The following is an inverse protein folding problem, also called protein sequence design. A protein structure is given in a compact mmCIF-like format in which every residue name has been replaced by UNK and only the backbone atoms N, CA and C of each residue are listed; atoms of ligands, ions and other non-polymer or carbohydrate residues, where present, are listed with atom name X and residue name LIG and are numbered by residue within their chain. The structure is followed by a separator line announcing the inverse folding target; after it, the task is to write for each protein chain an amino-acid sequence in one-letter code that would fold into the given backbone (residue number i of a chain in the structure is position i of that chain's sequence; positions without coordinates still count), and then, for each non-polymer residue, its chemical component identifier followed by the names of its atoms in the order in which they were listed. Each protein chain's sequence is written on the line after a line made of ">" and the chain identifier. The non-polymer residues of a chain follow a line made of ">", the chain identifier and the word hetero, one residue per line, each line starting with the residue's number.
data_IF_654679036287
#
_entry.id   IF_654679036287
#
_cell.length_a   1.000
_cell.length_b   1.000
_cell.length_c   1.000
_cell.angle_alpha   90.00
_cell.angle_beta   90.00
_cell.angle_gamma   90.00
#
_symmetry.space_group_name_H-M   'P 1'
#
loop_
_entity.id
_entity.type
_entity.pdbx_description
1 polymer ?
#
# COMPACT_ATOMS: atom_id res chain seq x y z
N UNK A 1 53.48 -28.65 85.74
CA UNK A 1 52.29 -29.06 85.60
C UNK A 1 52.35 -29.16 83.95
N UNK A 2 52.03 -30.21 84.30
CA UNK A 2 52.66 -31.07 82.40
C UNK A 2 51.16 -30.67 81.37
N UNK A 3 51.32 -30.23 80.17
CA UNK A 3 50.74 -29.94 78.73
C UNK A 3 50.21 -31.62 78.17
N UNK A 4 49.05 -31.85 78.11
CA UNK A 4 48.46 -33.10 77.66
C UNK A 4 48.53 -32.65 75.91
N UNK A 5 48.93 -34.01 75.19
CA UNK A 5 48.99 -34.21 73.61
C UNK A 5 47.84 -33.68 72.73
N UNK A 6 48.27 -33.34 71.54
CA UNK A 6 47.30 -33.24 70.27
C UNK A 6 47.16 -34.83 70.07
N UNK A 7 45.72 -35.05 69.95
CA UNK A 7 45.51 -36.10 68.43
C UNK A 7 45.32 -36.28 67.24
N UNK A 8 46.17 -37.18 66.44
CA UNK A 8 45.99 -36.74 65.30
C UNK A 8 44.77 -37.48 64.42
N UNK A 9 44.78 -36.74 63.29
CA UNK A 9 43.76 -36.62 61.83
C UNK A 9 44.30 -37.73 61.26
N UNK A 10 43.47 -39.04 61.11
CA UNK A 10 43.40 -39.47 60.09
C UNK A 10 43.47 -39.20 58.50
N UNK A 11 45.13 -39.32 57.85
CA UNK A 11 44.78 -38.68 56.57
C UNK A 11 43.49 -39.64 55.54
N UNK A 12 43.51 -41.36 56.19
CA UNK A 12 42.88 -41.98 55.01
C UNK A 12 41.46 -41.56 54.47
N UNK A 13 40.65 -41.18 55.28
CA UNK A 13 39.07 -41.37 55.51
C UNK A 13 38.74 -40.48 54.72
N UNK A 14 39.98 -39.09 54.33
CA UNK A 14 39.39 -38.07 53.55
C UNK A 14 39.34 -38.51 51.55
N UNK A 15 40.17 -39.41 51.58
CA UNK A 15 40.39 -39.55 50.07
C UNK A 15 39.60 -40.51 49.77
N UNK A 16 39.22 -41.39 50.48
CA UNK A 16 37.82 -42.41 49.82
C UNK A 16 36.56 -41.64 49.84
N UNK A 17 35.85 -40.44 50.74
CA UNK A 17 34.83 -39.66 50.38
C UNK A 17 35.18 -38.87 49.00
N UNK A 18 36.69 -38.10 48.56
CA UNK A 18 36.96 -37.59 47.63
C UNK A 18 36.46 -38.13 46.44
N UNK A 19 36.91 -39.78 46.63
CA UNK A 19 37.25 -40.71 44.97
C UNK A 19 35.65 -40.97 44.49
N UNK A 20 35.04 -41.21 45.57
CA UNK A 20 32.87 -41.54 45.76
C UNK A 20 32.46 -40.41 44.81
N UNK A 21 32.66 -39.05 45.52
CA UNK A 21 31.93 -37.93 45.57
C UNK A 21 32.29 -37.65 43.85
N UNK A 22 33.16 -37.84 43.42
CA UNK A 22 34.01 -37.61 41.73
C UNK A 22 33.06 -38.18 40.68
N UNK A 23 32.99 -39.16 41.07
CA UNK A 23 32.15 -40.49 39.94
C UNK A 23 30.50 -40.57 40.01
N UNK A 24 30.16 -39.19 41.13
CA UNK A 24 28.93 -39.16 41.08
C UNK A 24 28.66 -38.12 40.65
N UNK A 25 29.22 -36.94 40.11
CA UNK A 25 29.33 -36.07 39.96
C UNK A 25 29.41 -36.16 38.08
N UNK A 26 30.44 -37.25 37.91
CA UNK A 26 30.38 -37.08 36.30
C UNK A 26 29.27 -37.58 35.84
N UNK A 27 28.38 -38.51 36.17
CA UNK A 27 27.36 -39.46 35.40
C UNK A 27 26.22 -38.29 35.48
N UNK A 28 26.19 -37.51 36.59
CA UNK A 28 24.96 -37.61 36.49
C UNK A 28 25.34 -35.54 35.62
N UNK A 29 26.42 -34.71 35.21
CA UNK A 29 26.27 -33.94 34.48
C UNK A 29 25.91 -34.47 33.17
N UNK A 30 27.10 -35.85 32.17
CA UNK A 30 26.77 -36.68 31.53
C UNK A 30 25.22 -36.72 31.57
N UNK A 31 24.24 -37.71 32.28
CA UNK A 31 22.78 -37.53 32.26
C UNK A 31 22.19 -36.05 31.98
N UNK A 32 22.22 -35.34 32.54
CA UNK A 32 21.76 -33.98 32.37
C UNK A 32 22.08 -33.13 31.25
N UNK A 33 22.95 -33.31 30.63
CA UNK A 33 23.35 -32.76 29.33
C UNK A 33 23.05 -33.67 28.30
N UNK A 34 22.66 -34.72 28.33
CA UNK A 34 22.03 -35.54 27.26
C UNK A 34 20.17 -35.53 27.27
N UNK A 35 19.64 -34.81 28.51
CA UNK A 35 18.77 -34.87 28.58
C UNK A 35 18.26 -33.49 28.33
N UNK A 36 19.36 -32.27 28.17
CA UNK A 36 18.85 -31.27 27.94
C UNK A 36 19.31 -30.84 26.47
N UNK A 37 20.22 -31.52 25.99
CA UNK A 37 19.82 -31.81 24.24
C UNK A 37 19.06 -32.69 23.22
N UNK A 38 18.40 -33.67 24.53
CA UNK A 38 17.34 -34.36 24.04
C UNK A 38 16.07 -33.46 24.15
N UNK A 39 15.99 -32.12 24.87
CA UNK A 39 14.64 -31.44 25.47
C UNK A 39 14.89 -30.32 24.14
N UNK A 40 16.42 -29.97 24.08
CA UNK A 40 16.42 -28.85 23.05
C UNK A 40 16.47 -29.44 21.63
N UNK A 41 16.63 -30.53 21.15
CA UNK A 41 16.55 -31.10 19.82
C UNK A 41 14.79 -31.48 19.81
N UNK A 42 14.39 -32.15 20.64
CA UNK A 42 12.87 -32.45 20.70
C UNK A 42 11.85 -30.65 20.19
N UNK A 43 12.82 -29.74 20.75
CA UNK A 43 11.59 -28.51 20.86
C UNK A 43 11.82 -27.75 19.45
N UNK A 44 12.88 -28.13 19.14
CA UNK A 44 13.58 -27.61 17.61
C UNK A 44 13.17 -28.42 16.33
N UNK A 45 12.44 -29.31 16.71
CA UNK A 45 12.12 -30.87 15.86
C UNK A 45 10.59 -30.48 15.92
N UNK A 46 10.10 -30.08 17.27
CA UNK A 46 8.53 -29.69 16.81
C UNK A 46 8.33 -28.18 16.31
N UNK A 47 8.78 -27.47 16.46
CA UNK A 47 9.02 -25.91 15.64
C UNK A 47 9.01 -26.13 14.25
N UNK A 48 9.98 -26.75 13.77
CA UNK A 48 10.24 -26.97 12.34
C UNK A 48 8.91 -28.04 12.09
N UNK A 49 8.47 -28.96 12.61
CA UNK A 49 7.10 -29.65 12.46
C UNK A 49 5.73 -28.37 12.57
N UNK A 50 5.79 -27.69 13.82
CA UNK A 50 4.82 -26.93 12.91
C UNK A 50 4.71 -25.52 12.16
N UNK A 51 5.95 -25.04 11.62
CA UNK A 51 5.91 -24.07 10.25
C UNK A 51 5.70 -24.52 9.07
N UNK A 52 6.31 -26.26 9.19
CA UNK A 52 5.84 -26.89 8.01
C UNK A 52 4.82 -27.36 7.94
N UNK A 53 3.44 -27.27 8.41
CA UNK A 53 2.07 -27.20 8.60
C UNK A 53 1.53 -25.55 8.65
N UNK A 54 2.08 -25.09 8.37
CA UNK A 54 1.38 -23.85 8.04
C UNK A 54 1.04 -23.49 6.48
N UNK A 55 -0.26 -23.67 5.93
CA UNK A 55 -0.24 -23.63 4.74
C UNK A 55 0.30 -21.91 4.14
N UNK A 56 1.34 -22.01 4.03
CA UNK A 56 2.13 -20.16 3.13
C UNK A 56 1.39 -20.33 1.72
N UNK A 57 0.11 -19.92 2.34
CA UNK A 57 -0.76 -19.00 1.05
C UNK A 57 -0.73 -17.83 1.11
N UNK A 58 0.32 -17.57 0.13
CA UNK A 58 0.80 -16.80 -1.07
C UNK A 58 -0.30 -16.51 -1.97
N UNK A 59 -1.76 -15.52 -1.69
CA UNK A 59 -2.21 -15.71 -2.60
C UNK A 59 -2.03 -14.34 -2.95
N UNK A 60 -1.12 -14.71 -4.14
CA UNK A 60 -0.63 -13.94 -5.19
C UNK A 60 -2.08 -12.87 -5.45
N UNK A 61 -1.57 -11.71 -4.32
CA UNK A 61 -3.32 -10.90 -4.34
C UNK A 61 -2.84 -9.90 -6.82
N UNK A 62 -3.55 -11.11 -7.59
CA UNK A 62 -3.31 -10.47 -8.47
C UNK A 62 -4.27 -9.09 -8.86
N UNK A 63 -4.04 -8.21 -8.61
CA UNK A 63 -4.91 -6.76 -9.35
C UNK A 63 -5.36 -6.77 -10.23
N UNK A 64 -6.22 -8.05 -10.75
CA UNK A 64 -7.24 -8.04 -11.63
C UNK A 64 -8.72 -7.10 -11.69
N UNK A 65 -8.70 -5.65 -12.46
CA UNK A 65 -9.68 -4.97 -12.09
C UNK A 65 -10.88 -5.78 -12.54
N UNK A 66 -11.72 -6.19 -11.14
CA UNK A 66 -12.85 -6.73 -11.58
C UNK A 66 -14.10 -5.90 -12.44
N UNK A 67 -13.72 -4.18 -12.83
CA UNK A 67 -14.84 -3.65 -13.30
C UNK A 67 -15.08 -3.99 -14.64
N UNK A 68 -16.75 -3.78 -14.70
CA UNK A 68 -17.13 -4.26 -16.15
C UNK A 68 -16.35 -3.18 -17.05
N UNK A 69 -16.58 -4.03 -18.48
CA UNK A 69 -15.95 -3.77 -19.72
C UNK A 69 -16.99 -2.91 -20.45
N UNK A 70 -17.08 -2.36 -20.88
CA UNK A 70 -17.36 -1.14 -22.01
C UNK A 70 -17.39 -1.55 -23.37
N UNK A 71 -17.91 -1.19 -24.34
CA UNK A 71 -17.85 -2.06 -25.69
C UNK A 71 -16.78 -1.25 -26.15
N UNK A 72 -15.60 -0.38 -25.48
CA UNK A 72 -14.63 -0.33 -26.28
C UNK A 72 -13.56 -1.17 -25.64
N UNK A 73 -13.96 -2.27 -24.71
CA UNK A 73 -12.99 -3.22 -24.27
C UNK A 73 -12.74 -2.80 -23.10
N UNK A 74 -12.48 -1.15 -22.68
CA UNK A 74 -12.00 -0.46 -20.96
C UNK A 74 -12.90 -0.39 -20.27
N UNK A 75 -12.37 -0.51 -18.64
CA UNK A 75 -12.85 -0.79 -17.98
C UNK A 75 -13.94 0.40 -17.78
N UNK A 76 -15.30 0.47 -16.66
CA UNK A 76 -16.26 1.32 -16.56
C UNK A 76 -16.47 1.44 -14.95
N UNK A 77 -16.63 2.12 -14.18
CA UNK A 77 -16.35 3.62 -14.74
C UNK A 77 -14.80 3.77 -14.92
N UNK A 78 -14.40 4.71 -15.11
CA UNK A 78 -13.15 5.48 -15.63
C UNK A 78 -12.72 6.69 -16.09
N UNK A 79 -11.63 7.30 -15.40
CA UNK A 79 -11.37 8.52 -15.49
C UNK A 79 -10.40 8.58 -16.92
N UNK A 80 -11.06 10.07 -17.83
CA UNK A 80 -10.00 10.17 -18.78
C UNK A 80 -10.10 12.11 -19.31
N UNK A 81 -9.39 12.49 -20.23
CA UNK A 81 -9.42 14.29 -19.70
C UNK A 81 -9.82 14.31 -21.66
N UNK A 82 -10.33 16.03 -21.77
CA UNK A 82 -10.69 15.88 -22.42
C UNK A 82 -9.98 16.33 -23.78
N UNK A 83 -9.28 16.06 -24.82
CA UNK A 83 -7.89 16.20 -25.67
C UNK A 83 -8.26 17.55 -26.54
N UNK A 84 -9.29 17.91 -26.50
CA UNK A 84 -9.32 19.13 -27.72
C UNK A 84 -10.01 20.61 -27.03
N UNK A 85 -9.50 21.59 -27.34
CA UNK A 85 -10.10 23.06 -26.83
C UNK A 85 -11.40 23.13 -26.77
N UNK A 86 -12.20 22.33 -27.21
CA UNK A 86 -14.05 22.49 -27.60
C UNK A 86 -14.29 21.18 -27.48
N UNK A 87 -14.57 20.81 -26.67
CA UNK A 87 -15.52 19.75 -26.50
C UNK A 87 -17.67 19.53 -26.34
N UNK A 88 -17.89 19.11 -26.99
CA UNK A 88 -19.35 19.21 -26.84
C UNK A 88 -20.16 18.22 -26.09
N UNK A 89 -20.64 18.69 -24.97
CA UNK A 89 -21.32 17.67 -24.48
C UNK A 89 -23.04 17.72 -24.90
N UNK A 90 -24.00 16.69 -25.39
CA UNK A 90 -25.37 16.29 -25.29
C UNK A 90 -25.93 15.66 -24.32
N UNK A 91 -27.17 15.44 -25.01
CA UNK A 91 -28.44 14.82 -24.49
C UNK A 91 -28.37 13.43 -24.38
N UNK A 92 -27.58 12.89 -25.47
CA UNK A 92 -27.85 11.90 -26.02
C UNK A 92 -26.56 11.09 -26.73
N UNK A 93 -26.64 10.42 -27.42
CA UNK A 93 -25.43 8.84 -28.04
C UNK A 93 -25.47 9.59 -29.58
N UNK A 94 -25.41 11.02 -29.94
CA UNK A 94 -25.87 10.94 -31.47
C UNK A 94 -25.54 12.67 -31.50
N UNK A 95 -25.44 12.49 -32.80
CA UNK A 95 -25.06 14.19 -33.13
C UNK A 95 -26.63 14.97 -33.29
N UNK A 96 -27.94 14.09 -33.63
CA UNK A 96 -29.01 14.83 -33.42
C UNK A 96 -29.74 15.58 -32.19
N UNK A 97 -29.05 14.54 -30.94
CA UNK A 97 -29.13 14.94 -29.90
C UNK A 97 -29.12 16.55 -29.52
N UNK A 98 -29.65 17.73 -28.71
CA UNK A 98 -29.21 18.77 -28.35
C UNK A 98 -27.88 18.59 -27.52
N UNK A 99 -26.81 20.20 -27.66
CA UNK A 99 -26.33 20.24 -26.94
C UNK A 99 -26.68 21.18 -25.90
N UNK A 100 -26.20 20.12 -25.11
CA UNK A 100 -26.36 20.73 -23.31
C UNK A 100 -25.13 21.83 -23.30
N UNK A 101 -24.15 21.76 -23.29
CA UNK A 101 -23.02 23.10 -23.20
C UNK A 101 -21.71 22.51 -23.94
N UNK A 102 -20.67 23.26 -24.04
CA UNK A 102 -19.62 23.27 -24.59
C UNK A 102 -18.58 23.17 -23.51
N UNK A 103 -17.81 22.61 -23.45
CA UNK A 103 -15.77 22.77 -22.22
C UNK A 103 -15.19 23.85 -23.74
N UNK A 104 -14.34 24.33 -22.66
CA UNK A 104 -13.82 24.96 -23.40
C UNK A 104 -11.94 24.95 -23.32
N UNK A 105 -11.93 23.89 -22.53
CA UNK A 105 -10.43 24.20 -22.19
C UNK A 105 -10.00 22.05 -22.00
N UNK A 106 -8.42 21.93 -22.89
CA UNK A 106 -8.45 20.90 -22.61
C UNK A 106 -7.48 20.04 -21.06
N UNK A 107 -7.77 18.75 -20.77
CA UNK A 107 -6.90 18.79 -19.86
C UNK A 107 -8.07 18.38 -18.68
N UNK A 108 -9.20 18.80 -18.79
CA UNK A 108 -10.13 18.67 -18.02
C UNK A 108 -10.71 17.25 -17.92
N UNK A 109 -10.31 16.71 -16.50
CA UNK A 109 -10.77 15.32 -16.64
C UNK A 109 -12.12 15.15 -16.43
N UNK A 110 -13.08 13.90 -16.62
CA UNK A 110 -14.10 13.32 -16.73
C UNK A 110 -14.11 12.12 -16.33
N UNK A 111 -15.42 11.45 -16.04
CA UNK A 111 -15.28 9.95 -15.38
C UNK A 111 -16.32 9.37 -16.57
N UNK A 112 -16.02 8.62 -17.40
CA UNK A 112 -16.74 7.80 -18.36
C UNK A 112 -17.51 6.50 -17.09
N UNK A 113 -18.68 6.40 -17.51
CA UNK A 113 -19.40 5.84 -16.73
C UNK A 113 -20.65 5.01 -17.67
N UNK A 114 -20.67 5.54 -19.34
CA UNK A 114 -20.92 4.32 -19.91
C UNK A 114 -20.46 5.03 -21.68
N UNK A 115 -21.18 3.81 -22.19
CA UNK A 115 -20.98 3.41 -23.77
C UNK A 115 -22.07 3.14 -24.27
N UNK A 116 -22.18 3.53 -26.10
CA UNK A 116 -22.54 3.68 -27.20
C UNK A 116 -22.12 3.78 -28.12
N UNK A 117 -21.81 2.67 -29.05
CA UNK A 117 -20.93 2.89 -30.47
C UNK A 117 -19.49 3.47 -29.60
N UNK A 118 -19.87 4.88 -30.48
CA UNK A 118 -18.69 5.96 -30.25
C UNK A 118 -18.83 7.54 -29.32
N UNK A 119 -19.84 6.88 -28.53
CA UNK A 119 -20.46 7.93 -27.69
C UNK A 119 -19.80 7.38 -26.12
N UNK A 120 -19.70 8.39 -25.47
CA UNK A 120 -18.97 8.40 -24.10
C UNK A 120 -20.12 8.95 -23.33
N UNK A 121 -21.05 8.63 -22.41
CA UNK A 121 -21.37 9.29 -21.28
C UNK A 121 -20.51 9.40 -19.93
N UNK A 122 -20.43 10.82 -20.12
CA UNK A 122 -19.37 11.34 -18.78
C UNK A 122 -20.25 12.01 -18.15
N UNK A 123 -19.26 12.05 -16.50
CA UNK A 123 -19.75 12.74 -15.59
C UNK A 123 -18.61 13.51 -15.22
N UNK A 124 -18.70 14.92 -14.98
CA UNK A 124 -17.53 15.79 -14.50
C UNK A 124 -17.76 16.14 -12.38
N UNK A 125 -16.84 16.37 -12.08
CA UNK A 125 -16.56 16.73 -11.19
C UNK A 125 -17.70 17.20 -10.06
N UNK A 126 -18.59 18.14 -10.92
CA UNK A 126 -20.28 18.87 -10.32
C UNK A 126 -21.20 17.90 -9.93
N UNK A 127 -20.95 16.50 -11.25
CA UNK A 127 -21.91 15.23 -10.66
C UNK A 127 -22.63 15.54 -11.96
N UNK A 128 -22.46 16.78 -13.26
CA UNK A 128 -23.32 16.81 -14.24
C UNK A 128 -22.96 16.05 -15.35
N UNK A 129 -23.95 15.10 -15.55
CA UNK A 129 -23.65 14.26 -17.12
C UNK A 129 -24.23 14.83 -18.31
N UNK A 130 -23.75 14.31 -19.14
CA UNK A 130 -24.25 14.17 -21.04
C UNK A 130 -23.14 13.38 -22.03
N UNK A 131 -23.14 13.09 -22.60
CA UNK A 131 -23.12 12.66 -23.79
C UNK A 131 -21.60 13.45 -24.77
N UNK A 132 -20.71 12.54 -25.12
CA UNK A 132 -19.28 13.18 -25.61
C UNK A 132 -19.04 12.08 -26.51
N UNK A 133 -18.68 12.76 -27.90
CA UNK A 133 -18.14 11.93 -28.90
C UNK A 133 -16.24 11.61 -28.47
N UNK A 134 -16.19 10.20 -28.46
CA UNK A 134 -14.59 9.29 -28.02
C UNK A 134 -13.86 9.90 -28.70
N UNK A 135 -13.60 10.85 -29.69
CA UNK A 135 -12.18 11.91 -30.66
C UNK A 135 -12.38 12.89 -29.38
N UNK A 136 -13.06 13.44 -28.59
CA UNK A 136 -13.09 14.99 -27.78
C UNK A 136 -12.39 14.22 -26.69
N UNK A 137 -11.94 13.11 -26.51
CA UNK A 137 -11.43 12.29 -25.12
C UNK A 137 -10.53 11.46 -24.96
N UNK A 138 -9.17 11.58 -24.32
CA UNK A 138 -8.01 10.74 -24.04
C UNK A 138 -7.69 10.12 -22.85
N UNK A 139 -7.43 8.89 -22.89
CA UNK A 139 -7.09 8.03 -21.69
C UNK A 139 -6.04 9.20 -20.61
N UNK A 140 -5.53 10.27 -21.17
CA UNK A 140 -4.58 11.03 -20.45
C UNK A 140 -5.25 11.82 -18.80
N UNK A 141 -4.44 10.86 -17.85
CA UNK A 141 -4.48 11.18 -16.37
C UNK A 141 -4.39 12.57 -16.01
N UNK A 142 -5.80 13.35 -15.59
CA UNK A 142 -5.41 14.38 -14.56
C UNK A 142 -6.15 14.59 -13.16
N UNK A 143 -6.34 15.56 -12.71
CA UNK A 143 -7.05 15.84 -11.25
C UNK A 143 -7.55 17.00 -11.62
N UNK A 144 -8.80 17.11 -11.11
CA UNK A 144 -9.30 19.04 -10.31
C UNK A 144 -8.63 18.91 -8.01
N UNK A 145 -8.29 19.73 -8.24
CA UNK A 145 -8.30 19.90 -6.65
C UNK A 145 -9.32 20.24 -6.09
N UNK A 146 -9.99 19.47 -5.17
CA UNK A 146 -11.55 19.49 -4.67
C UNK A 146 -11.35 20.87 -3.68
N UNK A 147 -12.80 21.15 -3.46
CA UNK A 147 -12.63 22.53 -2.66
C UNK A 147 -12.47 21.61 -1.13
N UNK A 148 -11.54 23.35 -0.88
CA UNK A 148 -11.12 22.84 0.67
C UNK A 148 -11.07 24.61 1.43
N UNK A 149 -11.84 24.40 2.34
CA UNK A 149 -11.03 26.30 3.01
C UNK A 149 -10.02 26.86 2.94
N UNK A 150 -9.38 26.47 2.56
CA UNK A 150 -7.98 26.97 2.79
C UNK A 150 -6.74 26.41 0.94
N UNK A 151 -5.96 27.16 0.54
CA UNK A 151 -5.29 26.45 -0.41
C UNK A 151 -4.39 25.29 0.55
N UNK A 152 -4.11 23.83 -0.42
CA UNK A 152 -3.81 22.92 -0.46
C UNK A 152 -1.85 22.71 -0.39
N UNK A 153 -1.52 22.53 0.39
CA UNK A 153 -0.01 22.17 0.34
C UNK A 153 0.30 20.96 -0.53
N UNK A 154 1.19 21.94 -1.77
CA UNK A 154 1.85 20.96 -2.80
C UNK A 154 3.15 20.12 -1.74
N UNK A 155 3.61 18.86 -2.21
CA UNK A 155 5.17 18.79 -0.76
C UNK A 155 5.41 17.94 -1.49
N UNK A 156 6.92 18.15 -0.96
CA UNK A 156 8.45 17.77 -2.04
C UNK A 156 8.22 16.10 -1.74
N UNK A 157 7.65 15.01 -0.80
CA UNK A 157 7.63 13.92 -1.05
C UNK A 157 6.29 13.32 0.07
N UNK A 158 5.99 12.13 -0.16
CA UNK A 158 4.15 11.76 0.01
C UNK A 158 4.16 11.37 1.50
N UNK A 159 4.60 12.69 2.22
CA UNK A 159 4.42 12.53 3.91
C UNK A 159 3.95 13.93 4.48
N UNK A 160 3.12 13.78 5.37
CA UNK A 160 2.41 15.15 5.70
C UNK A 160 3.02 16.18 6.27
N UNK A 161 4.45 15.65 7.11
CA UNK A 161 5.37 16.43 7.13
C UNK A 161 6.19 16.78 6.43
N UNK A 162 5.65 16.62 4.89
CA UNK A 162 7.21 16.90 4.22
C UNK A 162 7.10 18.52 3.68
N UNK A 163 8.06 19.09 2.99
CA UNK A 163 7.95 20.32 3.06
C UNK A 163 7.91 20.85 1.68
N UNK A 164 6.65 22.00 1.62
CA UNK A 164 5.95 22.68 0.95
C UNK A 164 6.55 23.02 -0.48
N UNK A 165 6.19 22.46 -1.51
CA UNK A 165 6.95 23.49 -2.43
C UNK A 165 5.61 24.19 -3.28
N UNK A 166 4.13 24.37 -3.11
CA UNK A 166 3.43 25.08 -3.66
C UNK A 166 1.96 25.01 -2.96
N UNK A 167 1.24 26.08 -3.33
CA UNK A 167 0.05 26.47 -2.58
C UNK A 167 -0.84 25.92 -3.70
N UNK A 168 -2.04 24.88 -3.54
CA UNK A 168 -3.02 25.07 -4.95
C UNK A 168 -4.16 25.05 -4.28
N UNK A 169 -4.90 25.85 -4.88
CA UNK A 169 -6.02 26.52 -4.89
C UNK A 169 -7.06 25.48 -5.57
N UNK A 170 -8.61 25.30 -4.97
CA UNK A 170 -9.58 24.35 -5.23
C UNK A 170 -10.18 24.91 -6.86
N UNK A 171 -10.21 23.96 -7.78
CA UNK A 171 -10.72 23.92 -8.93
C UNK A 171 -9.58 24.34 -9.90
N UNK A 172 -8.30 23.98 -9.29
CA UNK A 172 -6.85 24.01 -10.00
C UNK A 172 -6.57 22.08 -10.74
N UNK A 173 -6.43 22.37 -11.80
CA UNK A 173 -6.21 21.14 -13.02
C UNK A 173 -4.64 21.05 -12.84
N UNK A 174 -4.68 19.38 -12.23
CA UNK A 174 -3.12 19.17 -12.41
C UNK A 174 -3.12 18.13 -13.45
N UNK A 175 -2.16 17.16 -13.71
CA UNK A 175 -1.77 16.12 -14.50
C UNK A 175 -1.15 15.07 -13.44
N UNK A 176 -1.97 14.00 -13.35
CA UNK A 176 -1.62 12.85 -12.29
C UNK A 176 0.04 11.74 -13.58
N UNK A 177 0.88 11.93 -12.54
CA UNK A 177 1.94 11.10 -12.49
C UNK A 177 1.63 10.00 -11.90
N UNK A 178 1.85 9.75 -10.57
CA UNK A 178 1.80 8.35 -9.95
C UNK A 178 1.10 8.53 -8.48
N UNK A 179 0.29 7.30 -8.21
CA UNK A 179 -0.55 7.11 -7.49
C UNK A 179 0.04 5.86 -6.52
N UNK A 180 0.70 6.51 -4.96
CA UNK A 180 1.03 5.14 -4.49
C UNK A 180 -0.01 5.12 -2.75
N UNK A 181 -0.62 4.13 -2.78
CA UNK A 181 -1.59 4.30 -1.33
C UNK A 181 -2.43 5.62 -1.26
N UNK A 182 -2.23 6.56 -0.04
CA UNK A 182 -3.11 7.61 -0.24
C UNK A 182 -2.45 8.82 -0.56
N UNK A 183 -1.35 8.81 -1.49
CA UNK A 183 -0.91 10.40 -1.91
C UNK A 183 -0.70 9.83 -3.76
N UNK A 184 -0.40 11.30 -4.07
CA UNK A 184 -0.43 11.01 -5.61
C UNK A 184 0.44 12.13 -5.84
N UNK A 185 1.53 11.95 -6.50
CA UNK A 185 2.05 12.82 -7.50
C UNK A 185 1.82 13.38 -8.64
N UNK A 186 0.93 14.73 -8.72
CA UNK A 186 0.94 15.30 -9.27
C UNK A 186 1.48 16.88 -10.16
N UNK A 187 0.94 17.13 -11.46
CA UNK A 187 2.22 18.08 -12.08
C UNK A 187 1.05 19.25 -12.07
N UNK A 188 1.21 20.50 -11.82
CA UNK A 188 0.09 21.60 -12.33
C UNK A 188 1.26 23.00 -12.22
N UNK A 189 1.26 23.10 -13.32
CA UNK A 189 2.11 24.19 -14.33
C UNK A 189 3.88 23.60 -14.42
N UNK A 190 4.06 24.45 -13.49
CA UNK A 190 5.72 24.06 -13.20
C UNK A 190 6.00 23.74 -12.35
N UNK A 191 4.94 23.48 -11.12
CA UNK A 191 5.08 23.10 -9.48
C UNK A 191 4.75 21.07 -9.78
N UNK A 192 5.59 20.71 -9.22
CA UNK A 192 5.80 19.05 -9.34
C UNK A 192 5.72 18.80 -7.68
N UNK A 193 5.09 17.43 -7.47
CA UNK A 193 5.02 16.65 -6.26
C UNK A 193 3.49 16.56 -5.38
N UNK A 194 3.53 15.85 -4.03
CA UNK A 194 2.53 15.20 -3.57
C UNK A 194 1.67 15.13 -2.92
N UNK A 195 0.48 15.44 -3.18
CA UNK A 195 -1.09 15.67 -2.91
C UNK A 195 -1.60 14.66 -2.24
N UNK A 196 -1.98 14.43 -1.15
CA UNK A 196 -3.16 13.44 -0.41
C UNK A 196 -4.49 12.94 -1.93
N UNK A 197 -4.49 12.02 -2.14
CA UNK A 197 -5.38 11.71 -2.63
C UNK A 197 -6.83 11.81 -2.40
N UNK A 198 -7.14 12.21 -1.58
CA UNK A 198 -8.77 12.24 -0.71
C UNK A 198 -8.71 13.91 -1.09
N UNK A 199 -7.85 14.39 -1.66
CA UNK A 199 -8.02 15.77 -2.01
C UNK A 199 -8.32 15.84 -3.68
N UNK A 200 -8.22 14.82 -4.60
CA UNK A 200 -7.95 14.98 -5.57
C UNK A 200 -9.61 14.65 -5.99
N UNK A 201 -9.80 15.10 -7.71
CA UNK A 201 -11.04 14.32 -8.26
C UNK A 201 -10.58 14.14 -9.80
N UNK A 202 -10.70 12.88 -9.90
CA UNK A 202 -10.27 12.46 -11.30
C UNK A 202 -9.30 10.87 -11.25
N UNK A 203 -8.82 10.59 -9.77
CA UNK A 203 -8.32 9.44 -9.69
C UNK A 203 -9.13 8.36 -8.52
N UNK A 204 -9.45 7.24 -8.08
CA UNK A 204 -10.30 5.73 -7.47
C UNK A 204 -9.52 6.02 -6.65
N UNK A 205 -9.91 5.80 -5.06
CA UNK A 205 -9.08 5.31 -4.10
C UNK A 205 -8.88 3.77 -4.30
N UNK A 206 -8.85 3.36 -4.60
CA UNK A 206 -8.49 1.92 -5.00
C UNK A 206 -7.47 1.65 -6.38
N UNK A 207 -7.52 2.99 -7.04
CA UNK A 207 -6.57 2.84 -8.06
C UNK A 207 -5.17 3.04 -7.90
N UNK A 208 -4.16 2.67 -8.69
CA UNK A 208 -2.94 2.36 -8.62
C UNK A 208 -1.87 3.00 -9.73
N UNK A 209 -1.58 4.04 -10.03
CA UNK A 209 -0.87 4.68 -10.97
C UNK A 209 0.66 4.61 -10.76
N UNK A 210 1.35 4.11 -12.07
CA UNK A 210 2.79 4.01 -11.96
C UNK A 210 3.22 4.58 -12.87
#
# INVERSE_FOLDING_TARGET
>A
MASPPKAGRNRATRFVAIWLAGIRQNLYQRVMDRLVIFRVGLGLLLLVSIVSLLPFSIAAQTNKDDRVLGESGLPLPRFVAISENMANVRRGPGEDYPLLYQYRRQGLPLEVVAEYGQWRQVRDHEGSEGWMHARLLRGGRHAIIRQAANALPLRNAPAAGAGVVALLQSGAVARLKECADNWCEIEAQNYRGWLQRDHLWGVYRFERLD
#
